data_IF_074135403801
#
_entry.id   IF_074135403801
#
_cell.length_a   1.000
_cell.length_b   1.000
_cell.length_c   1.000
_cell.angle_alpha   90.00
_cell.angle_beta   90.00
_cell.angle_gamma   90.00
#
_symmetry.space_group_name_H-M   'P 1'
#
loop_
_entity.id
_entity.type
_entity.pdbx_description
1 polymer ?
#
# COMPACT_ATOMS: atom_id res chain seq x y z
N UNK A 1 -3.15 -13.69 9.22
CA UNK A 1 -2.79 -14.80 10.00
C UNK A 1 -1.63 -15.13 10.27
N UNK A 2 -0.91 -15.15 9.73
CA UNK A 2 0.33 -15.38 9.69
C UNK A 2 1.20 -13.78 10.03
N UNK A 3 1.48 -13.46 9.98
CA UNK A 3 1.68 -11.85 10.30
C UNK A 3 1.45 -11.37 11.52
N UNK A 4 0.19 -11.64 12.11
CA UNK A 4 -0.97 -11.65 13.20
C UNK A 4 0.08 -11.95 13.90
N UNK A 5 0.51 -13.02 14.42
CA UNK A 5 0.90 -13.95 15.55
C UNK A 5 1.94 -12.93 15.77
N UNK A 6 2.56 -12.50 15.37
CA UNK A 6 3.92 -11.64 15.85
C UNK A 6 3.84 -10.13 16.19
N UNK A 7 2.30 -9.36 15.90
CA UNK A 7 2.08 -8.38 16.40
C UNK A 7 2.08 -8.14 17.66
N UNK A 8 1.41 -8.51 18.51
CA UNK A 8 1.54 -8.76 20.19
C UNK A 8 0.34 -7.88 20.59
N UNK A 9 1.08 -6.60 20.80
CA UNK A 9 0.01 -5.47 21.22
C UNK A 9 -0.20 -4.02 20.48
N UNK A 10 0.74 -4.08 19.77
CA UNK A 10 0.96 -3.21 18.92
C UNK A 10 -0.02 -2.61 17.97
N UNK A 11 -0.76 -1.99 17.77
CA UNK A 11 -1.51 -1.37 16.72
C UNK A 11 -0.92 -1.39 15.41
N UNK A 12 -1.32 -2.05 14.52
CA UNK A 12 -0.75 -2.84 13.37
C UNK A 12 -1.78 -2.90 12.07
N UNK A 13 -1.16 -2.58 10.69
CA UNK A 13 -1.83 -3.06 9.78
C UNK A 13 -1.04 -3.41 8.78
N UNK A 14 -1.34 -4.40 8.01
CA UNK A 14 -0.74 -5.09 6.96
C UNK A 14 -1.35 -5.39 5.60
N UNK A 15 -0.76 -4.50 4.41
CA UNK A 15 -0.68 -3.76 3.36
C UNK A 15 -0.57 -5.08 1.88
N UNK A 16 -1.46 -5.77 1.47
CA UNK A 16 -0.55 -6.59 0.57
C UNK A 16 -0.82 -5.75 -0.67
N UNK A 17 0.07 -5.51 -1.28
CA UNK A 17 0.12 -4.56 -2.63
C UNK A 17 0.34 -5.34 -3.35
N UNK A 18 0.61 -6.88 -3.60
CA UNK A 18 1.05 -7.75 -4.43
C UNK A 18 -0.24 -7.54 -6.13
N UNK A 19 -0.79 -7.18 -5.54
CA UNK A 19 -2.25 -6.85 -7.22
C UNK A 19 -1.90 -5.57 -7.85
N UNK A 20 -1.41 -4.55 -6.64
CA UNK A 20 -1.55 -3.25 -7.59
C UNK A 20 -0.39 -2.33 -7.41
N UNK A 21 0.58 -2.93 -7.60
CA UNK A 21 2.34 -2.45 -7.31
C UNK A 21 2.63 -2.54 -8.52
N UNK A 22 1.99 -3.34 -10.07
CA UNK A 22 2.27 -3.29 -10.89
C UNK A 22 1.13 -3.17 -11.99
N UNK A 23 1.15 -2.09 -13.07
CA UNK A 23 0.52 -2.39 -13.98
C UNK A 23 0.98 -3.11 -15.44
N UNK A 24 0.09 -4.16 -15.97
CA UNK A 24 0.14 -4.72 -17.02
C UNK A 24 0.08 -3.74 -18.38
N UNK A 25 -0.77 -2.66 -18.25
CA UNK A 25 -1.17 -1.59 -19.41
C UNK A 25 -1.18 -0.17 -18.79
N UNK A 26 -1.01 0.92 -20.06
CA UNK A 26 -1.11 2.20 -19.56
C UNK A 26 -2.38 2.57 -19.42
N UNK A 27 -3.14 3.41 -18.41
CA UNK A 27 -4.05 3.79 -18.03
C UNK A 27 -4.01 5.76 -17.91
N UNK A 28 -3.49 5.97 -18.84
CA UNK A 28 -2.89 7.35 -18.84
C UNK A 28 -2.82 8.65 -17.55
N UNK A 29 -3.02 7.56 -16.44
CA UNK A 29 -2.72 8.46 -15.06
C UNK A 29 -1.81 7.25 -14.28
N UNK A 30 -1.86 6.27 -14.68
CA UNK A 30 -0.55 4.90 -14.40
C UNK A 30 -0.08 4.33 -15.62
N UNK A 31 1.20 4.58 -15.68
CA UNK A 31 1.91 3.80 -16.70
C UNK A 31 2.36 2.73 -16.67
N UNK A 32 2.13 1.69 -17.72
CA UNK A 32 2.97 0.04 -17.77
C UNK A 32 4.09 0.26 -16.96
N UNK A 33 3.93 -0.45 -15.91
CA UNK A 33 5.01 -0.63 -15.09
C UNK A 33 4.81 -0.91 -13.56
N UNK A 34 5.67 -0.25 -12.25
CA UNK A 34 5.66 0.03 -11.51
C UNK A 34 4.68 1.41 -11.10
N UNK A 35 3.61 1.16 -10.19
CA UNK A 35 2.43 2.02 -10.21
C UNK A 35 2.55 3.09 -9.44
N UNK A 36 3.71 2.90 -8.35
CA UNK A 36 3.46 3.82 -7.01
C UNK A 36 2.93 3.60 -5.89
N UNK A 37 1.77 2.66 -6.03
CA UNK A 37 0.94 2.28 -4.86
C UNK A 37 1.41 1.46 -4.10
N UNK A 38 1.10 2.19 -2.89
CA UNK A 38 -0.41 2.71 -1.78
C UNK A 38 0.57 4.28 -1.58
N UNK A 39 1.84 5.07 -2.40
CA UNK A 39 2.71 6.18 -1.63
C UNK A 39 1.76 6.82 -1.42
N UNK A 40 0.05 7.64 -2.27
CA UNK A 40 0.01 8.50 -2.19
C UNK A 40 -1.28 8.21 -1.09
N UNK A 41 -1.50 7.12 -0.60
CA UNK A 41 -2.86 6.87 0.33
C UNK A 41 -1.81 6.83 2.00
N UNK A 42 -0.74 6.55 1.91
CA UNK A 42 0.14 6.45 3.25
C UNK A 42 0.86 8.20 3.92
N UNK A 43 1.11 9.12 2.30
CA UNK A 43 1.25 10.22 2.83
C UNK A 43 0.14 11.02 3.15
N UNK A 44 -0.94 10.87 2.71
CA UNK A 44 -2.31 11.03 2.69
C UNK A 44 -2.87 11.01 4.26
N UNK A 45 -2.54 9.74 4.99
CA UNK A 45 -3.18 9.27 6.19
C UNK A 45 -1.37 9.49 7.13
N UNK A 46 -0.48 9.74 6.73
CA UNK A 46 0.35 10.67 7.77
C UNK A 46 0.26 12.24 7.64
N UNK A 47 -0.39 12.82 6.56
CA UNK A 47 -0.92 14.28 7.19
C UNK A 47 -1.95 14.43 8.05
N UNK A 48 -3.08 13.38 8.06
CA UNK A 48 -4.66 13.35 8.64
C UNK A 48 -4.39 12.19 9.94
N UNK A 49 -3.14 11.79 10.44
CA UNK A 49 -3.23 11.40 11.63
C UNK A 49 -2.64 11.84 12.94
N UNK A 50 -2.86 13.33 13.04
CA UNK A 50 -3.26 14.04 14.08
C UNK A 50 -4.51 14.49 14.71
#
# INVERSE_FOLDING_TARGET
AFLWEFVGKTPWAHLDIAGTAFSSEDKGWISKGGTGVPVRALVHFLQHLA
#
